data_IF_760477089511
#
_entry.id   IF_760477089511
#
_cell.length_a   1.000
_cell.length_b   1.000
_cell.length_c   1.000
_cell.angle_alpha   90.00
_cell.angle_beta   90.00
_cell.angle_gamma   90.00
#
_symmetry.space_group_name_H-M   'P 1'
#
loop_
_entity.id
_entity.type
_entity.pdbx_description
1 polymer ?
#
# COMPACT_ATOMS: atom_id res chain seq x y z
N UNK A 1 -4.48 11.86 5.30
CA UNK A 1 -2.80 11.78 5.21
C UNK A 1 -2.80 11.28 3.45
N UNK A 2 -1.71 11.16 3.07
CA UNK A 2 -1.50 10.38 1.72
C UNK A 2 -0.39 9.15 1.61
N UNK A 3 -1.05 8.21 0.83
CA UNK A 3 -0.04 7.21 1.08
C UNK A 3 0.71 6.76 -0.67
N UNK A 4 1.32 6.62 -0.71
CA UNK A 4 2.44 6.53 -1.95
C UNK A 4 2.07 5.00 -2.69
N UNK A 5 1.54 4.60 -3.55
CA UNK A 5 1.66 3.45 -3.85
C UNK A 5 2.61 2.62 -5.22
N UNK A 6 3.08 1.84 -5.82
CA UNK A 6 3.49 1.52 -6.59
C UNK A 6 2.28 0.59 -7.41
N UNK A 7 1.42 1.04 -8.60
CA UNK A 7 0.76 0.51 -9.29
C UNK A 7 1.30 0.15 -10.97
N UNK A 8 1.67 -1.23 -11.30
CA UNK A 8 1.83 -1.65 -12.70
C UNK A 8 3.51 -0.29 -12.66
N UNK A 9 4.34 -0.31 -12.36
CA UNK A 9 5.97 0.26 -12.46
C UNK A 9 5.40 1.87 -11.93
N UNK A 10 4.16 2.37 -11.67
CA UNK A 10 4.07 3.79 -11.72
C UNK A 10 3.61 3.95 -10.35
N UNK A 11 3.82 5.21 -9.85
CA UNK A 11 3.41 5.44 -8.30
C UNK A 11 2.20 6.49 -8.59
N UNK A 12 1.48 5.80 -7.74
CA UNK A 12 -0.30 6.78 -7.78
C UNK A 12 0.03 7.18 -6.04
N UNK A 13 -0.75 8.08 -5.86
CA UNK A 13 -1.62 8.46 -4.24
C UNK A 13 -2.59 8.14 -4.18
N UNK A 14 -2.91 8.10 -2.92
CA UNK A 14 -3.81 7.98 -2.46
C UNK A 14 -4.18 8.64 -1.48
N UNK A 15 -5.15 9.69 -1.91
CA UNK A 15 -5.57 11.01 -0.78
C UNK A 15 -6.55 10.18 0.23
N UNK A 16 -6.74 10.87 1.35
CA UNK A 16 -8.04 10.88 2.68
C UNK A 16 -7.40 9.26 3.62
N UNK A 17 -6.55 8.81 3.46
CA UNK A 17 -5.75 7.66 4.47
C UNK A 17 -5.74 8.31 5.89
N UNK A 18 -5.75 7.48 6.87
CA UNK A 18 -5.69 7.36 8.17
C UNK A 18 -5.11 6.20 8.75
N UNK A 19 -4.86 6.10 9.62
CA UNK A 19 -3.90 4.95 10.54
C UNK A 19 -4.65 4.39 11.06
N UNK A 20 -6.08 4.58 10.54
CA UNK A 20 -7.43 3.36 10.61
C UNK A 20 -7.81 2.55 9.39
N UNK A 21 -7.61 2.95 8.60
CA UNK A 21 -7.77 2.93 6.93
C UNK A 21 -6.92 1.27 7.30
N UNK A 22 -7.56 0.72 6.60
CA UNK A 22 -7.18 -0.88 6.20
C UNK A 22 -6.35 -1.26 4.80
N UNK A 23 -5.39 -2.07 4.62
CA UNK A 23 -4.91 -2.54 3.31
C UNK A 23 -6.28 -3.00 2.30
N UNK A 24 -6.84 -3.45 2.71
CA UNK A 24 -8.60 -3.70 2.07
C UNK A 24 -8.78 -2.62 1.37
N UNK A 25 -9.29 -1.86 2.32
CA UNK A 25 -9.61 -0.54 1.62
C UNK A 25 -8.89 0.74 0.97
N UNK A 26 -7.46 0.31 1.15
CA UNK A 26 -6.89 1.03 0.21
C UNK A 26 -6.69 0.13 -1.28
N UNK A 27 -6.69 -0.99 -1.48
CA UNK A 27 -6.41 -2.11 -2.28
C UNK A 27 -7.94 -2.15 -3.27
N UNK A 28 -9.12 -1.52 -2.25
CA UNK A 28 -10.49 -1.50 -2.90
C UNK A 28 -10.41 -0.07 -3.88
N UNK A 29 -9.91 0.93 -3.56
CA UNK A 29 -9.87 2.28 -3.80
C UNK A 29 -9.09 2.48 -5.27
N UNK A 30 -7.81 1.89 -4.97
CA UNK A 30 -6.56 1.47 -6.24
C UNK A 30 -7.35 0.48 -7.23
N UNK A 31 -8.07 -0.11 -6.73
CA UNK A 31 -8.96 -1.31 -8.55
C UNK A 31 -9.97 -0.53 -8.90
N UNK A 32 -10.50 0.18 -7.74
CA UNK A 32 -11.84 1.01 -8.60
C UNK A 32 -11.29 1.95 -9.36
N UNK A 33 -10.20 2.82 -8.78
CA UNK A 33 -9.65 3.73 -9.83
C UNK A 33 -8.93 3.56 -10.83
N UNK A 34 -8.05 2.36 -11.08
CA UNK A 34 -7.86 1.86 -12.24
C UNK A 34 -8.64 0.84 -13.07
N UNK A 35 -9.78 0.82 -12.89
CA UNK A 35 -10.70 0.22 -13.55
C UNK A 35 -10.58 -1.32 -13.68
N UNK A 36 -9.60 -1.99 -13.10
CA UNK A 36 -9.82 -3.33 -12.70
C UNK A 36 -10.33 -4.61 -11.16
N UNK A 37 -10.64 -5.31 -12.21
CA UNK A 37 -11.53 -6.45 -10.77
C UNK A 37 -10.73 -7.28 -10.56
N UNK A 38 -10.19 -7.63 -9.02
CA UNK A 38 -9.40 -9.00 -8.93
C UNK A 38 -9.21 -9.33 -7.56
N UNK A 39 -8.56 -9.99 -7.35
CA UNK A 39 -7.58 -9.80 -5.88
C UNK A 39 -6.50 -9.24 -5.59
N UNK A 40 -6.37 -8.43 -4.83
CA UNK A 40 -4.91 -7.60 -4.52
C UNK A 40 -4.34 -7.54 -3.24
N UNK A 41 -3.34 -7.45 -3.29
CA UNK A 41 -2.78 -7.24 -1.95
C UNK A 41 -1.43 -6.13 -2.14
N UNK A 42 -1.21 -5.42 -0.87
CA UNK A 42 -0.56 -4.40 -0.57
C UNK A 42 0.73 -5.48 -0.07
N UNK A 43 1.91 -5.05 -0.65
CA UNK A 43 3.29 -5.31 -0.43
C UNK A 43 4.00 -4.43 -0.22
N UNK A 44 4.64 -4.37 1.30
CA UNK A 44 6.09 -3.37 1.83
C UNK A 44 7.12 -4.25 0.73
N UNK A 45 7.75 -3.25 -0.19
CA UNK A 45 8.94 -3.76 -0.60
C UNK A 45 10.29 -2.40 0.19
N UNK A 46 11.25 -3.45 0.52
CA UNK A 46 12.72 -2.48 0.98
C UNK A 46 13.71 -3.30 0.63
N UNK A 47 14.27 -2.65 -0.60
CA UNK A 47 15.61 -3.54 -1.17
C UNK A 47 14.92 -4.73 -2.39
N UNK A 48 15.72 -5.75 -1.58
CA UNK A 48 15.78 -7.06 -2.26
C UNK A 48 14.84 -7.90 -1.51
N UNK A 49 14.26 -7.30 -0.40
CA UNK A 49 12.99 -7.88 0.38
C UNK A 49 11.60 -7.49 0.50
N UNK A 50 10.57 -8.36 0.05
CA UNK A 50 9.33 -8.43 0.13
C UNK A 50 8.02 -8.76 1.32
N UNK A 51 7.67 -7.84 1.75
CA UNK A 51 6.55 -8.58 2.62
C UNK A 51 5.34 -8.31 2.27
N UNK A 52 4.22 -9.39 2.21
CA UNK A 52 2.72 -9.27 1.97
C UNK A 52 1.95 -8.80 3.20
N UNK A 53 1.13 -7.65 3.06
CA UNK A 53 0.41 -6.91 4.32
C UNK A 53 -0.72 -7.76 3.92
N UNK A 54 -1.37 -8.20 5.27
CA UNK A 54 -2.88 -8.98 5.06
C UNK A 54 -4.22 -7.82 5.27
N UNK A 55 -5.38 -8.22 5.01
CA UNK A 55 -6.36 -7.24 4.44
C UNK A 55 -6.51 -6.33 5.50
N UNK A 56 -6.58 -6.76 7.04
CA UNK A 56 -6.97 -6.29 7.95
C UNK A 56 -6.01 -5.25 8.55
N UNK A 57 -4.80 -5.09 8.02
CA UNK A 57 -3.46 -4.13 8.86
C UNK A 57 -3.56 -3.34 7.98
N UNK A 58 -3.05 -2.13 8.76
CA UNK A 58 -2.96 -0.63 8.97
C UNK A 58 -1.73 -0.35 7.16
N UNK A 59 -1.90 0.03 6.20
CA UNK A 59 -0.75 0.15 5.69
C UNK A 59 0.29 1.45 6.30
N UNK A 60 -0.38 2.27 7.07
CA UNK A 60 0.23 3.79 7.40
C UNK A 60 0.81 2.95 8.69
N UNK A 61 0.46 2.62 9.44
CA UNK A 61 0.69 1.96 10.77
C UNK A 61 1.95 0.91 10.65
N UNK A 62 1.69 0.06 9.27
CA UNK A 62 3.00 -0.78 8.72
C UNK A 62 4.24 -0.21 8.24
N UNK A 63 3.86 0.68 7.29
CA UNK A 63 5.10 1.66 7.22
C UNK A 63 5.74 2.66 8.69
N UNK A 64 5.12 3.10 9.59
CA UNK A 64 5.30 3.61 10.77
C UNK A 64 6.14 2.88 11.63
N UNK A 65 6.05 1.51 11.75
CA UNK A 65 6.88 0.10 11.99
C UNK A 65 8.49 0.41 11.85
N UNK A 66 8.55 0.59 10.07
CA UNK A 66 10.00 0.76 9.97
C UNK A 66 10.62 2.13 10.42
N UNK A 67 10.36 3.46 11.32
CA UNK A 67 10.87 4.33 11.23
C UNK A 67 11.23 5.18 10.87
N UNK A 68 12.42 5.58 10.68
CA UNK A 68 13.23 6.35 9.83
C UNK A 68 13.51 5.80 8.45
N UNK A 69 13.66 4.39 8.49
CA UNK A 69 13.63 3.99 6.91
C UNK A 69 12.31 3.76 6.20
N UNK A 70 10.83 4.48 6.65
CA UNK A 70 9.66 4.31 6.67
C UNK A 70 9.47 4.96 4.75
N UNK A 71 10.66 5.42 5.12
CA UNK A 71 10.78 6.79 3.73
C UNK A 71 11.17 6.03 2.29
N UNK A 72 12.31 4.73 2.90
CA UNK A 72 12.91 3.94 1.96
C UNK A 72 11.54 2.75 1.02
N UNK A 73 11.36 2.29 2.43
CA UNK A 73 9.84 1.46 1.64
C UNK A 73 8.92 1.45 0.98
N UNK A 74 8.60 1.05 -0.19
CA UNK A 74 7.49 1.16 -1.36
C UNK A 74 6.91 0.08 -0.72
N UNK A 75 5.68 0.68 -1.04
CA UNK A 75 4.27 0.16 -1.15
C UNK A 75 3.60 -0.35 -2.73
N UNK A 76 4.05 -1.46 -2.64
CA UNK A 76 2.78 -2.23 -4.17
C UNK A 76 1.78 -2.61 -3.80
N UNK A 77 1.04 -2.68 -4.90
CA UNK A 77 -0.23 -3.63 -5.81
C UNK A 77 0.38 -4.50 -6.27
N UNK A 78 -0.18 -5.14 -5.81
CA UNK A 78 -0.03 -6.79 -6.59
C UNK A 78 -1.12 -7.36 -6.79
N UNK A 79 -1.11 -8.18 -7.79
CA UNK A 79 -2.64 -9.55 -8.28
C UNK A 79 -1.94 -10.59 -7.26
#
# INVERSE_FOLDING_TARGET
MELKVWVDGVQRIVCGVTEVTTCQEVVIALAQAIGRTGRYTLIEKWRDTERHLAPHENPIVSLNKWGQYASDVQLILRR
#
